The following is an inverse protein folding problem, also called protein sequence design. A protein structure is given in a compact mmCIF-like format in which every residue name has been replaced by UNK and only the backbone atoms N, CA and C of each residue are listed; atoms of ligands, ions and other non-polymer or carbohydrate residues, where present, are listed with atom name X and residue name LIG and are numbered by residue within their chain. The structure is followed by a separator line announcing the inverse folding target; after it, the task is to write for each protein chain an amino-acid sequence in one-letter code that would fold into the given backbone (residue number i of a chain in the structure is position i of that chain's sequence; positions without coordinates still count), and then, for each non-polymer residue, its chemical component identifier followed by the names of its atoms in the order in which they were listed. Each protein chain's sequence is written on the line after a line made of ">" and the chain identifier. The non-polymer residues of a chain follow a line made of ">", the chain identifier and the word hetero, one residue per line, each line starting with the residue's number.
data_IF_252408521322
#
_entry.id   IF_252408521322
#
_cell.length_a   1.000
_cell.length_b   1.000
_cell.length_c   1.000
_cell.angle_alpha   90.00
_cell.angle_beta   90.00
_cell.angle_gamma   90.00
#
_symmetry.space_group_name_H-M   'P 1'
#
loop_
_entity.id
_entity.type
_entity.pdbx_description
1 polymer ?
#
# COMPACT_ATOMS: atom_id res chain seq x y z
N UNK A 1 -25.38 13.07 22.02
CA UNK A 1 -25.07 11.76 22.34
C UNK A 1 -23.31 12.05 20.94
N UNK A 2 -22.11 11.43 21.60
CA UNK A 2 -21.25 11.89 20.51
C UNK A 2 -21.66 11.13 19.45
N UNK A 3 -21.38 10.92 18.38
CA UNK A 3 -21.64 10.12 17.53
C UNK A 3 -20.16 8.85 17.42
N UNK A 4 -21.08 7.42 16.95
CA UNK A 4 -20.26 5.90 17.83
C UNK A 4 -19.19 5.93 16.68
N UNK A 5 -17.86 5.98 16.87
CA UNK A 5 -16.74 5.76 16.88
C UNK A 5 -16.92 4.71 15.18
N UNK A 6 -16.35 4.99 14.32
CA UNK A 6 -16.71 3.69 13.51
C UNK A 6 -15.56 3.61 12.61
N UNK A 7 -14.44 3.77 13.56
CA UNK A 7 -12.99 2.81 13.46
C UNK A 7 -12.64 1.58 13.43
N UNK A 8 -12.13 0.59 13.17
CA UNK A 8 -11.61 -0.33 13.99
C UNK A 8 -10.52 -0.30 13.92
N UNK A 9 -9.83 -0.19 14.62
CA UNK A 9 -8.42 -0.07 15.04
C UNK A 9 -7.95 -1.35 16.50
N UNK A 10 -7.60 -2.45 15.71
CA UNK A 10 -7.26 -3.51 16.73
C UNK A 10 -6.38 -2.89 17.92
N UNK A 11 -6.10 -3.76 18.97
CA UNK A 11 -5.22 -2.85 20.31
C UNK A 11 -3.58 -3.53 19.80
N UNK A 12 -3.86 -4.40 18.93
CA UNK A 12 -2.04 -4.61 18.84
C UNK A 12 -1.58 -3.46 17.41
N UNK A 13 -2.38 -2.69 16.89
CA UNK A 13 -2.06 -1.73 16.11
C UNK A 13 -0.88 -0.83 16.77
N UNK A 14 0.47 -0.34 15.91
CA UNK A 14 0.90 0.74 16.69
C UNK A 14 1.25 2.10 15.88
N UNK A 15 0.37 2.99 16.35
CA UNK A 15 0.33 4.68 16.34
C UNK A 15 1.79 5.00 16.13
N UNK A 16 2.71 5.79 15.74
CA UNK A 16 3.19 7.26 15.92
C UNK A 16 2.46 8.27 16.53
N UNK A 17 3.07 9.43 16.49
CA UNK A 17 2.86 10.71 16.83
C UNK A 17 1.73 11.18 15.80
N UNK A 18 1.37 12.02 15.85
CA UNK A 18 0.02 12.75 15.36
C UNK A 18 -0.61 11.55 13.56
N UNK A 19 -0.72 11.05 13.87
CA UNK A 19 -1.73 9.92 13.15
C UNK A 19 -2.39 10.33 12.91
N UNK A 20 -3.19 10.63 11.42
CA UNK A 20 -4.49 11.21 11.42
C UNK A 20 -5.41 9.83 10.56
N UNK A 21 -6.38 9.14 11.28
CA UNK A 21 -7.56 8.37 10.81
C UNK A 21 -8.65 8.64 10.65
N UNK A 22 -8.81 8.64 9.32
CA UNK A 22 -10.58 8.54 8.85
C UNK A 22 -11.37 7.60 9.73
N UNK A 23 -13.25 7.62 9.48
CA UNK A 23 -13.73 6.89 9.99
C UNK A 23 -13.84 6.08 8.82
N UNK A 24 -14.52 4.45 9.11
CA UNK A 24 -14.59 3.36 8.86
C UNK A 24 -13.35 2.92 7.99
N UNK A 25 -12.12 2.72 8.86
CA UNK A 25 -10.93 1.88 8.79
C UNK A 25 -11.09 0.81 9.06
N UNK A 26 -10.32 -0.40 8.86
CA UNK A 26 -9.99 -1.57 9.95
C UNK A 26 -8.42 -1.96 9.98
N UNK A 27 -7.39 -1.77 10.71
CA UNK A 27 -6.43 -1.58 11.23
C UNK A 27 -6.40 -2.87 12.03
N UNK A 28 -5.05 -3.64 11.86
CA UNK A 28 -5.24 -5.06 13.00
C UNK A 28 -3.58 -5.55 12.39
N UNK A 29 -2.57 -5.24 13.80
CA UNK A 29 -1.54 -6.14 13.70
C UNK A 29 -0.18 -5.37 12.53
N UNK A 30 -0.76 -4.36 12.61
CA UNK A 30 0.11 -3.52 12.06
C UNK A 30 1.15 -2.07 12.98
N UNK A 31 1.81 -1.61 11.73
CA UNK A 31 2.29 -0.34 12.30
C UNK A 31 2.50 0.84 11.79
N UNK A 32 1.97 2.37 12.18
CA UNK A 32 2.08 3.28 11.23
C UNK A 32 2.97 4.11 12.23
N UNK A 33 3.91 4.83 10.73
CA UNK A 33 4.64 6.08 11.62
C UNK A 33 4.44 7.15 11.82
N UNK A 34 4.67 8.41 12.23
CA UNK A 34 4.25 9.24 12.73
C UNK A 34 3.83 10.18 11.93
N UNK A 35 3.10 11.01 11.68
CA UNK A 35 2.43 12.39 10.75
C UNK A 35 1.99 11.90 9.79
N UNK A 36 1.48 10.39 10.04
CA UNK A 36 1.16 9.75 8.31
C UNK A 36 -0.53 10.01 8.18
N UNK A 37 -1.00 10.07 7.47
CA UNK A 37 -2.93 10.00 7.40
C UNK A 37 -3.31 8.77 6.52
N UNK A 38 -4.05 8.02 7.29
CA UNK A 38 -5.12 6.97 6.78
C UNK A 38 -6.55 7.55 6.41
N UNK A 39 -7.20 7.09 4.90
CA UNK A 39 -8.54 7.35 4.19
C UNK A 39 -8.92 6.74 4.85
N UNK A 40 -10.88 7.07 4.39
CA UNK A 40 -11.86 6.48 5.02
C UNK A 40 -11.84 4.94 4.06
N UNK A 41 -12.20 3.86 4.54
CA UNK A 41 -12.63 2.50 3.87
C UNK A 41 -11.66 1.45 3.61
N UNK A 42 -9.92 2.44 4.54
CA UNK A 42 -8.53 1.29 3.96
C UNK A 42 -8.91 0.02 5.05
N UNK A 43 -8.12 -0.55 4.52
CA UNK A 43 -7.49 -1.69 5.55
C UNK A 43 -6.20 -2.00 5.22
N UNK A 44 -5.64 -1.97 6.47
CA UNK A 44 -4.36 -2.27 7.01
C UNK A 44 -4.19 -3.82 7.55
N UNK A 45 -3.93 -5.00 6.81
CA UNK A 45 -3.33 -6.07 7.91
C UNK A 45 -2.08 -6.50 8.73
N UNK A 46 -2.59 -7.13 9.33
CA UNK A 46 -0.93 -7.56 10.71
C UNK A 46 0.01 -7.76 9.45
N UNK A 47 1.21 -7.53 10.31
CA UNK A 47 2.57 -7.32 10.22
C UNK A 47 3.11 -6.29 8.42
N UNK A 48 1.71 -5.20 8.18
CA UNK A 48 2.12 -4.57 7.57
C UNK A 48 3.03 -3.10 8.75
N UNK A 49 4.04 -2.69 7.84
CA UNK A 49 4.66 -1.49 8.18
C UNK A 49 4.50 -0.12 7.06
N UNK A 50 3.75 1.07 7.86
CA UNK A 50 3.52 2.30 7.09
C UNK A 50 4.73 3.39 7.50
N UNK A 51 5.83 3.81 6.81
CA UNK A 51 6.60 4.67 7.39
C UNK A 51 6.07 5.77 7.93
N UNK A 52 6.67 7.00 8.17
CA UNK A 52 6.36 8.22 8.52
C UNK A 52 5.85 9.04 7.25
N UNK A 53 5.11 10.01 7.83
CA UNK A 53 4.56 11.12 6.53
C UNK A 53 3.73 10.46 5.34
N UNK A 54 3.37 9.37 5.49
CA UNK A 54 2.96 8.56 4.46
C UNK A 54 1.19 9.40 4.07
N UNK A 55 0.34 9.19 3.07
CA UNK A 55 -0.60 9.50 2.78
C UNK A 55 -1.25 8.29 2.06
N UNK A 56 -1.97 7.13 3.25
CA UNK A 56 -2.62 6.23 1.71
C UNK A 56 -4.08 6.94 1.93
N UNK A 57 -4.52 6.97 0.67
CA UNK A 57 -5.99 7.42 0.39
C UNK A 57 -6.93 6.55 0.63
N UNK A 58 -7.73 6.74 0.20
CA UNK A 58 -9.34 6.21 0.35
C UNK A 58 -9.65 4.60 -0.08
N UNK A 59 -10.32 3.58 0.14
CA UNK A 59 -10.44 2.16 -0.56
C UNK A 59 -9.26 1.73 -0.83
N UNK A 60 -8.43 1.35 -0.37
CA UNK A 60 -6.52 1.35 -0.49
C UNK A 60 -7.01 0.19 0.48
N UNK A 61 -6.68 -1.60 0.24
CA UNK A 61 -6.34 -2.53 0.47
C UNK A 61 -4.90 -2.85 0.58
N UNK A 62 -4.19 -3.09 2.03
CA UNK A 62 -2.96 -3.07 1.74
C UNK A 62 -2.45 -4.66 2.77
N UNK A 63 -2.61 -5.53 1.92
CA UNK A 63 -2.09 -7.08 2.58
C UNK A 63 -1.35 -7.40 3.44
N UNK A 64 -0.93 -8.33 4.16
CA UNK A 64 -0.40 -8.93 5.07
C UNK A 64 1.31 -8.63 4.34
N UNK A 65 2.72 -8.49 4.76
CA UNK A 65 3.89 -8.59 4.05
C UNK A 65 4.44 -7.03 3.11
N UNK A 66 3.67 -6.21 3.30
CA UNK A 66 3.89 -4.93 2.74
C UNK A 66 4.73 -3.92 3.59
N UNK A 67 5.77 -3.51 3.22
CA UNK A 67 6.75 -2.45 3.82
C UNK A 67 6.17 -1.38 2.87
N UNK A 68 5.87 -0.02 3.64
CA UNK A 68 5.73 1.33 3.04
C UNK A 68 6.60 2.34 3.52
N UNK A 69 7.53 2.42 3.12
CA UNK A 69 8.82 3.34 3.44
C UNK A 69 8.01 4.85 4.27
N UNK A 70 8.86 5.98 4.38
CA UNK A 70 8.83 7.21 4.45
C UNK A 70 8.31 8.00 3.22
N UNK A 71 7.86 9.07 3.86
CA UNK A 71 6.80 10.59 2.48
C UNK A 71 6.13 9.45 1.45
N UNK A 72 5.68 8.49 1.52
CA UNK A 72 4.90 7.60 0.30
C UNK A 72 3.40 8.10 0.03
N UNK A 73 3.18 8.06 -1.44
CA UNK A 73 1.66 8.56 -1.58
C UNK A 73 1.02 6.87 -2.16
N UNK A 74 -0.07 6.87 -1.50
CA UNK A 74 -1.17 6.14 -2.21
C UNK A 74 -2.72 6.56 -2.37
N UNK A 75 -2.37 6.50 -3.67
CA UNK A 75 -4.00 6.59 -4.22
C UNK A 75 -4.82 5.95 -3.93
N UNK A 76 -6.31 6.58 -3.98
CA UNK A 76 -7.47 6.19 -3.96
C UNK A 76 -7.50 4.34 -4.39
N UNK A 77 -7.97 3.25 -3.86
CA UNK A 77 -8.67 2.01 -4.65
C UNK A 77 -7.55 1.41 -4.77
N UNK A 78 -6.26 1.37 -4.22
CA UNK A 78 -4.91 0.71 -4.52
C UNK A 78 -5.49 -0.68 -3.89
N UNK A 79 -4.57 -1.69 -4.74
CA UNK A 79 -4.95 -3.31 -3.94
C UNK A 79 -3.35 -3.66 -4.56
N UNK A 80 -2.85 -3.80 -3.00
CA UNK A 80 -1.60 -5.11 -3.43
C UNK A 80 -1.93 -6.15 -2.97
N UNK A 81 -1.14 -7.02 -3.66
CA UNK A 81 -1.41 -8.42 -3.50
C UNK A 81 -0.12 -9.41 -2.81
N UNK A 82 -0.20 -10.13 -2.19
CA UNK A 82 0.13 -11.27 -1.57
C UNK A 82 0.95 -12.85 -1.63
N UNK A 83 0.14 -12.90 -2.45
CA UNK A 83 -0.07 -14.06 -3.34
C UNK A 83 -0.02 -14.52 -4.95
N UNK A 84 0.87 -14.81 -5.19
CA UNK A 84 1.25 -15.05 -6.77
C UNK A 84 -0.01 -16.50 -7.27
N UNK A 85 -0.46 -17.26 -6.52
CA UNK A 85 -0.80 -18.44 -6.81
C UNK A 85 -2.63 -18.47 -5.91
N UNK A 86 -3.11 -17.50 -5.78
CA UNK A 86 -4.06 -17.68 -4.58
C UNK A 86 -4.87 -19.09 -4.93
N UNK A 87 -5.65 -20.13 -3.75
CA UNK A 87 -5.92 -20.85 -3.97
C UNK A 87 -7.36 -20.87 -2.43
N UNK A 88 -8.71 -21.33 -3.11
CA UNK A 88 -9.25 -21.06 -1.77
C UNK A 88 -9.43 -22.83 -1.17
N UNK A 89 -8.87 -23.96 -2.07
CA UNK A 89 -8.47 -25.15 -1.19
C UNK A 89 -7.05 -25.80 -1.44
N UNK A 90 -6.71 -26.78 -0.53
CA UNK A 90 -5.52 -27.26 -0.38
C UNK A 90 -5.82 -28.67 -1.73
N UNK A 91 -4.96 -29.44 -1.95
CA UNK A 91 -5.03 -30.47 -3.54
C UNK A 91 -6.08 -31.55 -2.53
N UNK A 92 -6.49 -31.76 -1.33
CA UNK A 92 -7.51 -31.95 -0.43
C UNK A 92 -8.72 -31.65 -0.83
N UNK A 93 -9.06 -31.03 -1.13
CA UNK A 93 -9.88 -29.90 -1.34
C UNK A 93 -10.47 -29.22 0.07
N UNK A 94 -9.93 -29.35 1.11
CA UNK A 94 -10.22 -28.30 2.58
C UNK A 94 -9.94 -26.79 2.15
N UNK A 95 -10.75 -26.30 2.94
CA UNK A 95 -9.92 -24.58 2.59
C UNK A 95 -9.27 -24.06 2.68
N UNK A 96 -8.14 -24.09 2.57
CA UNK A 96 -6.76 -23.45 2.86
C UNK A 96 -7.14 -22.17 4.52
N UNK A 97 -5.83 -22.70 5.63
CA UNK A 97 -5.89 -21.88 6.21
C UNK A 97 -4.13 -21.05 6.10
N UNK A 98 -4.31 -20.08 6.97
CA UNK A 98 -3.07 -19.40 7.04
C UNK A 98 -1.17 -20.30 6.62
N UNK A 99 -1.33 -21.13 6.85
CA UNK A 99 -0.40 -23.01 7.34
C UNK A 99 0.20 -23.05 5.75
N UNK A 100 -1.48 -23.04 5.03
CA UNK A 100 -0.94 -23.96 3.28
C UNK A 100 -0.64 -23.12 2.72
N UNK A 101 -0.06 -21.91 2.38
CA UNK A 101 0.13 -20.14 1.89
C UNK A 101 1.46 -19.70 1.93
N UNK A 102 2.18 -19.45 1.50
CA UNK A 102 3.44 -18.04 1.70
C UNK A 102 3.04 -16.64 1.51
N UNK A 103 3.44 -15.70 2.39
CA UNK A 103 3.03 -14.50 2.58
C UNK A 103 4.41 -14.02 1.60
N UNK A 104 3.91 -13.31 0.07
CA UNK A 104 4.93 -12.81 -0.62
C UNK A 104 5.04 -11.04 -0.44
N UNK A 105 5.96 -10.76 0.38
CA UNK A 105 6.52 -9.60 1.03
C UNK A 105 6.52 -8.79 -0.52
N UNK A 106 6.23 -7.47 -0.38
CA UNK A 106 6.09 -6.15 -1.65
C UNK A 106 6.71 -4.98 -0.64
N UNK A 107 7.50 -4.15 -1.06
CA UNK A 107 8.13 -2.85 -0.95
C UNK A 107 8.01 -1.68 -1.38
N UNK A 108 7.13 -0.82 -0.52
CA UNK A 108 7.44 0.70 -1.76
C UNK A 108 8.74 1.04 -0.75
N UNK A 109 9.65 2.11 -1.54
CA UNK A 109 10.31 2.50 -1.12
C UNK A 109 10.28 4.54 -0.61
N UNK A 110 10.93 5.14 -0.52
CA UNK A 110 11.04 6.43 0.37
C UNK A 110 10.45 7.48 -1.16
N UNK A 111 9.81 7.87 -0.69
CA UNK A 111 9.14 9.36 -1.41
C UNK A 111 8.41 8.88 -2.84
N UNK A 112 8.08 7.19 -2.97
CA UNK A 112 7.46 6.98 -3.94
C UNK A 112 5.80 7.05 -3.69
N UNK A 113 5.50 7.17 -5.00
CA UNK A 113 4.03 7.87 -5.62
C UNK A 113 3.47 6.64 -6.20
N UNK A 114 2.07 5.84 -6.03
CA UNK A 114 0.84 5.02 -6.62
C UNK A 114 0.00 5.66 -6.40
N UNK A 115 -0.57 5.86 -8.02
CA UNK A 115 -1.85 6.91 -8.62
C UNK A 115 -2.72 5.59 -8.21
N UNK A 116 -3.78 6.32 -8.24
CA UNK A 116 -5.56 5.75 -8.38
C UNK A 116 -5.39 4.75 -8.51
N UNK A 117 -6.44 3.06 -8.40
CA UNK A 117 -6.43 1.88 -8.70
C UNK A 117 -5.78 1.56 -9.36
N UNK A 118 -4.27 1.29 -9.05
CA UNK A 118 -3.48 1.11 -9.03
C UNK A 118 -3.15 -0.47 -8.37
N UNK A 119 -3.08 -2.00 -9.15
CA UNK A 119 -2.55 -3.00 -8.27
C UNK A 119 -1.18 -3.44 -8.65
N UNK A 120 -0.74 -3.76 -7.40
CA UNK A 120 0.48 -3.99 -7.20
C UNK A 120 0.98 -5.68 -6.70
N UNK A 121 1.33 -6.17 -7.98
CA UNK A 121 1.64 -7.92 -7.87
C UNK A 121 2.83 -8.17 -6.26
N UNK A 122 2.62 -9.41 -5.81
CA UNK A 122 3.61 -9.55 -4.66
C UNK A 122 5.06 -9.62 -5.38
N UNK A 123 5.72 -9.62 -4.51
CA UNK A 123 7.04 -9.94 -4.44
C UNK A 123 8.23 -7.89 -5.61
N UNK A 124 7.00 -7.06 -5.42
CA UNK A 124 7.98 -6.20 -6.19
C UNK A 124 8.45 -5.30 -5.42
N UNK A 125 9.02 -4.69 -5.87
CA UNK A 125 9.96 -3.47 -5.24
C UNK A 125 9.73 -2.33 -6.40
N UNK A 126 8.50 -1.23 -5.44
CA UNK A 126 8.27 -0.10 -6.06
C UNK A 126 9.84 0.90 -5.74
N UNK A 127 10.67 1.29 -6.51
CA UNK A 127 11.69 2.19 -6.28
C UNK A 127 11.62 3.27 -5.80
N UNK A 128 12.42 4.06 -5.14
CA UNK A 128 12.61 5.84 -4.33
C UNK A 128 12.00 6.63 -5.70
N UNK A 129 10.87 7.42 -4.95
CA UNK A 129 10.27 8.49 -5.92
C UNK A 129 10.00 7.94 -7.34
N UNK A 130 9.83 6.85 -6.99
CA UNK A 130 8.83 6.35 -8.37
C UNK A 130 7.54 6.61 -8.62
N UNK A 131 7.05 6.80 -9.59
CA UNK A 131 5.79 7.49 -10.17
C UNK A 131 5.34 5.82 -10.69
N UNK A 132 3.99 5.52 -10.16
CA UNK A 132 3.07 4.58 -10.68
C UNK A 132 1.45 5.38 -11.25
N UNK A 133 1.25 5.42 -12.30
CA UNK A 133 0.42 5.91 -13.12
C UNK A 133 -0.97 4.92 -12.61
N UNK A 134 -2.19 5.92 -12.50
CA UNK A 134 -3.39 5.75 -12.20
C UNK A 134 -3.58 4.22 -13.06
N UNK A 135 -4.39 3.11 -12.49
CA UNK A 135 -4.93 1.78 -13.07
C UNK A 135 -4.21 1.37 -13.35
N UNK A 136 -2.96 0.96 -13.31
CA UNK A 136 -1.58 0.52 -13.78
C UNK A 136 -1.57 -0.87 -12.80
N UNK A 137 -1.54 -1.89 -13.37
CA UNK A 137 -0.96 -3.10 -13.02
C UNK A 137 0.40 -3.26 -12.86
N UNK A 138 1.10 -3.30 -11.75
CA UNK A 138 2.62 -3.32 -11.43
C UNK A 138 2.68 -4.94 -11.37
N UNK A 139 3.85 -5.39 -12.25
CA UNK A 139 4.03 -7.20 -12.53
C UNK A 139 5.48 -7.30 -12.36
N UNK A 140 6.64 -6.59 -12.27
CA UNK A 140 7.96 -6.42 -12.10
C UNK A 140 8.06 -5.13 -10.74
N UNK A 141 9.23 -5.10 -10.19
CA UNK A 141 10.05 -4.37 -10.16
C UNK A 141 10.13 -2.90 -10.78
N UNK A 142 9.99 -1.83 -10.00
CA UNK A 142 9.92 -0.22 -10.73
C UNK A 142 11.25 0.32 -10.58
N UNK A 143 12.02 0.46 -11.35
CA UNK A 143 13.20 1.34 -11.09
C UNK A 143 13.22 2.86 -10.04
N UNK A 144 14.07 3.10 -9.08
CA UNK A 144 14.12 4.51 -8.47
C UNK A 144 14.19 5.55 -9.97
N UNK A 145 13.04 6.39 -9.50
CA UNK A 145 12.99 7.76 -10.13
C UNK A 145 12.21 7.12 -11.66
N UNK A 146 11.52 6.17 -11.66
CA UNK A 146 11.33 5.76 -13.20
C UNK A 146 9.29 6.28 -12.56
N UNK A 147 8.70 6.26 -14.10
CA UNK A 147 7.78 6.37 -13.95
C UNK A 147 7.23 5.89 -15.01
N UNK A 148 6.14 4.68 -14.32
CA UNK A 148 5.65 3.83 -14.85
C UNK A 148 4.16 3.83 -15.28
N UNK A 149 3.58 3.21 -16.45
CA UNK A 149 1.97 3.32 -16.44
C UNK A 149 1.19 1.97 -17.17
N UNK A 150 0.13 1.54 -17.10
CA UNK A 150 -0.58 0.45 -18.14
C UNK A 150 -0.56 -0.50 -17.50
N UNK A 151 -1.29 -1.64 -18.17
CA UNK A 151 -1.70 -2.78 -17.92
C UNK A 151 -1.06 -4.14 -19.10
N UNK A 152 0.33 -4.92 -18.35
CA UNK A 152 0.60 -4.66 -17.12
C UNK A 152 1.87 -3.13 -17.48
N UNK A 153 2.49 -2.50 -16.24
CA UNK A 153 2.73 -1.79 -16.32
C UNK A 153 4.18 -1.27 -17.15
N UNK A 154 4.56 -0.51 -17.38
CA UNK A 154 5.75 -0.10 -18.59
C UNK A 154 6.32 0.88 -18.27
N UNK A 155 7.99 1.02 -18.06
CA UNK A 155 8.67 2.40 -17.98
C UNK A 155 8.01 3.26 -19.34
N UNK A 156 7.59 4.30 -18.94
CA UNK A 156 7.35 5.47 -19.33
C UNK A 156 8.29 6.56 -19.86
N UNK A 157 8.99 6.79 -19.00
CA UNK A 157 10.34 7.54 -18.53
C UNK A 157 10.90 7.58 -17.40
N UNK A 158 11.74 8.71 -16.77
CA UNK A 158 12.42 9.09 -15.35
C UNK A 158 11.64 10.15 -15.25
N UNK A 159 11.48 10.56 -13.48
CA UNK A 159 11.04 11.49 -13.22
C UNK A 159 11.91 12.86 -14.04
N UNK A 160 12.10 14.08 -14.13
CA UNK A 160 12.56 15.14 -14.26
C UNK A 160 12.63 16.21 -13.17
N UNK A 161 13.32 16.96 -13.20
CA UNK A 161 13.61 18.07 -12.37
C UNK A 161 12.52 18.92 -12.48
N UNK A 162 11.74 19.31 -13.70
CA UNK A 162 10.61 19.43 -13.72
C UNK A 162 9.37 19.36 -13.42
N UNK A 163 9.32 17.96 -12.91
CA UNK A 163 8.38 16.94 -12.50
C UNK A 163 8.32 17.30 -10.99
N UNK A 164 9.71 17.09 -10.32
CA UNK A 164 9.93 17.45 -8.94
C UNK A 164 9.62 18.94 -8.34
N UNK A 165 9.61 20.11 -9.15
CA UNK A 165 9.43 21.57 -8.97
C UNK A 165 7.87 21.41 -9.22
N UNK A 166 7.06 20.84 -9.39
CA UNK A 166 5.86 20.87 -9.71
C UNK A 166 5.33 20.60 -8.14
N UNK A 167 5.84 20.04 -7.74
CA UNK A 167 5.13 19.20 -6.23
C UNK A 167 5.67 20.28 -4.94
N UNK A 168 6.41 21.11 -5.22
CA UNK A 168 6.96 21.95 -4.12
C UNK A 168 6.10 23.22 -4.25
N UNK A 169 4.98 23.44 -4.68
CA UNK A 169 3.87 24.19 -4.86
C UNK A 169 2.70 23.74 -4.39
#
# INVERSE_FOLDING_TARGET
>A
MNPPDLRFVAPDVTLGRNVKLAPFINLYGCDIGDDTKIGPFVEIQKNVRVGRRCKISSHTFICEGVTIEDAVFIGHGVTFINDSYPRATTAAGNLQSADDWKVEATLVKHGASVGSGATILSKVVIGEHAIVGAGSVVTRDVPAHAIVAGNPARILRTVSSEDEAQNER
#
